data_IF_873630258555
#
_entry.id   IF_873630258555
#
_cell.length_a   1.000
_cell.length_b   1.000
_cell.length_c   1.000
_cell.angle_alpha   90.00
_cell.angle_beta   90.00
_cell.angle_gamma   90.00
#
_symmetry.space_group_name_H-M   'P 1'
#
loop_
_entity.id
_entity.type
_entity.pdbx_description
1 polymer ?
#
# COMPACT_ATOMS: atom_id res chain seq x y z
N UNK A 1 2.64 8.76 -16.38
CA UNK A 1 1.48 9.26 -15.63
C UNK A 1 1.86 7.73 -14.32
N UNK A 2 1.86 8.87 -12.96
CA UNK A 2 1.53 7.66 -11.97
C UNK A 2 -0.20 8.06 -11.88
N UNK A 3 -0.34 7.03 -11.58
CA UNK A 3 -1.89 7.15 -11.48
C UNK A 3 -2.01 6.57 -10.21
N UNK A 4 -3.33 7.39 -9.08
CA UNK A 4 -3.44 7.16 -7.28
C UNK A 4 -4.76 7.19 -7.53
N UNK A 5 -5.53 6.42 -6.92
CA UNK A 5 -7.07 6.00 -6.76
C UNK A 5 -7.07 5.53 -5.05
N UNK A 6 -8.23 6.05 -4.92
CA UNK A 6 -8.46 5.02 -3.25
C UNK A 6 -10.29 4.48 -3.66
N UNK A 7 -10.23 3.13 -3.11
CA UNK A 7 -11.26 2.09 -3.18
C UNK A 7 -11.64 1.59 -1.96
N UNK A 8 -12.62 2.53 -1.90
CA UNK A 8 -13.45 1.54 -0.36
C UNK A 8 -14.47 0.66 -0.84
N UNK A 9 -14.58 -0.92 -0.04
CA UNK A 9 -15.79 -1.49 -0.07
C UNK A 9 -15.73 -2.07 1.34
N UNK A 10 -17.33 -2.22 1.37
CA UNK A 10 -17.90 -2.40 2.16
C UNK A 10 -18.21 -3.96 2.72
N UNK A 11 -18.31 -4.58 1.56
CA UNK A 11 -18.18 -6.00 1.52
C UNK A 11 -17.11 -6.83 2.14
N UNK A 12 -15.95 -6.17 1.37
CA UNK A 12 -14.37 -6.64 1.77
C UNK A 12 -13.63 -5.61 3.11
N UNK A 13 -14.81 -5.11 4.07
CA UNK A 13 -14.49 -4.21 5.31
C UNK A 13 -12.65 -3.81 4.82
N UNK A 14 -12.32 -3.02 3.72
CA UNK A 14 -11.15 -2.51 3.12
C UNK A 14 -11.01 -1.12 2.45
N UNK A 15 -10.15 -0.41 2.69
CA UNK A 15 -9.74 1.07 2.36
C UNK A 15 -8.40 0.74 1.68
N UNK A 16 -8.57 0.47 0.20
CA UNK A 16 -6.94 0.48 -0.76
C UNK A 16 -7.03 1.80 -1.64
N UNK A 17 -5.62 2.10 -0.43
CA UNK A 17 -4.90 2.95 -1.47
C UNK A 17 -4.18 2.74 -2.73
N UNK A 18 -4.46 2.98 -3.57
CA UNK A 18 -3.89 1.81 -4.92
C UNK A 18 -2.83 3.23 -5.79
N UNK A 19 -1.72 2.63 -5.92
CA UNK A 19 -0.37 3.32 -6.42
C UNK A 19 0.15 2.81 -7.52
N UNK A 20 -0.55 3.28 -8.86
CA UNK A 20 -0.08 2.14 -10.20
C UNK A 20 1.05 2.65 -11.15
N UNK A 21 2.29 2.54 -11.16
CA UNK A 21 3.00 2.96 -11.62
C UNK A 21 3.21 2.57 -13.30
N UNK A 22 3.72 3.13 -13.94
CA UNK A 22 4.04 2.64 -15.67
C UNK A 22 5.39 2.49 -15.12
N UNK A 23 5.55 0.84 -15.91
CA UNK A 23 7.08 0.50 -16.60
C UNK A 23 7.01 0.01 -17.76
N UNK A 24 8.05 0.55 -18.27
CA UNK A 24 8.75 0.04 -19.88
C UNK A 24 9.67 -1.25 -20.38
N UNK A 25 10.41 -1.54 -19.09
CA UNK A 25 10.85 -3.21 -18.42
C UNK A 25 10.60 -4.09 -18.00
N UNK A 26 10.84 -5.24 -17.90
CA UNK A 26 10.49 -6.19 -17.11
C UNK A 26 9.56 -6.80 -17.08
N UNK A 27 9.06 -7.17 -15.74
CA UNK A 27 7.73 -7.62 -15.90
C UNK A 27 7.48 -9.28 -16.41
N UNK A 28 8.53 -9.89 -16.39
CA UNK A 28 9.12 -10.89 -17.08
C UNK A 28 9.39 -12.45 -15.33
N UNK A 29 8.94 -13.56 -16.64
CA UNK A 29 9.42 -14.73 -14.91
C UNK A 29 11.04 -14.47 -15.03
N UNK A 30 11.64 -14.16 -15.65
CA UNK A 30 12.82 -14.29 -15.38
C UNK A 30 12.97 -13.02 -14.61
N UNK A 31 12.50 -11.98 -14.42
CA UNK A 31 12.73 -10.83 -13.98
C UNK A 31 11.83 -10.78 -12.27
N UNK A 32 11.16 -11.76 -12.22
CA UNK A 32 10.36 -11.95 -11.17
C UNK A 32 10.98 -11.58 -9.66
N UNK A 33 12.65 -11.66 -8.86
CA UNK A 33 12.91 -11.66 -8.13
C UNK A 33 13.37 -9.82 -8.23
N UNK A 34 13.92 -9.33 -9.36
CA UNK A 34 13.46 -7.74 -9.61
C UNK A 34 12.51 -7.03 -9.25
N UNK A 35 11.09 -7.48 -10.05
CA UNK A 35 10.18 -6.69 -9.62
C UNK A 35 9.77 -6.59 -8.53
N UNK A 36 9.78 -8.06 -7.89
CA UNK A 36 9.15 -8.15 -6.69
C UNK A 36 9.80 -7.25 -5.76
N UNK A 37 11.14 -6.95 -5.89
CA UNK A 37 11.80 -6.16 -4.67
C UNK A 37 11.63 -4.43 -5.16
N UNK A 38 12.00 -4.42 -6.11
CA UNK A 38 11.70 -2.80 -7.04
C UNK A 38 10.12 -2.86 -6.35
N UNK A 39 8.95 -3.23 -6.45
CA UNK A 39 7.77 -3.28 -5.74
C UNK A 39 7.68 -3.02 -4.56
N UNK A 40 8.08 -4.06 -3.74
CA UNK A 40 8.29 -3.83 -1.62
C UNK A 40 8.77 -2.49 -1.78
N UNK A 41 10.29 -2.10 -2.57
CA UNK A 41 10.63 -0.83 -2.16
C UNK A 41 10.00 0.63 -2.50
N UNK A 42 8.91 0.30 -3.32
CA UNK A 42 7.96 1.60 -3.87
C UNK A 42 6.83 1.46 -2.66
N UNK A 43 6.74 0.67 -2.28
CA UNK A 43 5.52 0.06 -1.25
C UNK A 43 6.41 0.74 -0.03
N UNK A 44 7.47 0.77 0.49
CA UNK A 44 7.87 0.97 1.91
C UNK A 44 8.13 2.37 1.16
N UNK A 45 8.69 3.46 0.54
CA UNK A 45 8.67 4.49 0.44
C UNK A 45 7.88 5.37 0.36
N UNK A 46 6.64 4.75 -0.01
CA UNK A 46 5.21 5.20 -0.27
C UNK A 46 4.60 5.38 1.18
N UNK A 47 4.85 4.02 1.93
CA UNK A 47 4.42 3.89 3.33
C UNK A 47 4.97 4.69 4.53
N UNK A 48 6.74 5.26 4.08
CA UNK A 48 7.52 5.81 5.03
C UNK A 48 7.00 7.45 5.11
N UNK A 49 6.75 7.72 3.70
CA UNK A 49 6.19 9.02 3.08
C UNK A 49 4.83 9.09 4.23
N UNK A 50 3.76 8.39 3.63
CA UNK A 50 2.57 8.72 4.33
C UNK A 50 3.10 9.18 6.23
N UNK A 51 3.40 7.81 6.42
CA UNK A 51 3.85 8.01 7.94
C UNK A 51 5.04 8.96 8.35
N UNK A 52 5.22 9.61 7.56
CA UNK A 52 5.92 11.19 7.89
C UNK A 52 6.92 10.76 8.81
N UNK A 53 8.31 10.71 8.93
CA UNK A 53 9.57 10.91 10.22
C UNK A 53 8.87 10.71 11.34
N UNK A 54 8.09 9.94 12.15
CA UNK A 54 7.96 10.06 13.67
C UNK A 54 9.16 8.89 13.85
N UNK A 55 10.19 9.45 14.53
CA UNK A 55 11.36 8.83 14.95
C UNK A 55 10.99 8.32 16.45
N UNK A 56 9.76 8.15 16.85
CA UNK A 56 9.33 7.72 17.85
C UNK A 56 9.14 6.19 17.71
N UNK A 57 10.33 4.84 18.45
CA UNK A 57 10.03 3.70 18.63
C UNK A 57 9.42 2.70 18.07
N UNK A 58 10.35 1.72 16.96
CA UNK A 58 9.50 0.29 16.57
C UNK A 58 8.90 -0.01 16.41
N UNK A 59 7.41 0.75 16.42
CA UNK A 59 5.49 -0.35 16.75
C UNK A 59 5.43 0.63 15.47
N UNK A 60 5.61 -0.02 14.22
CA UNK A 60 4.56 0.54 12.95
C UNK A 60 3.25 0.56 13.14
N UNK A 61 2.71 0.00 14.05
CA UNK A 61 1.30 -0.16 13.96
C UNK A 61 0.78 1.52 14.88
N UNK A 62 1.77 1.95 16.04
CA UNK A 62 1.92 3.15 16.38
C UNK A 62 1.78 4.03 15.41
N UNK A 63 2.96 4.13 14.40
CA UNK A 63 2.39 5.57 13.30
C UNK A 63 1.40 5.45 12.84
N UNK A 64 1.08 4.52 11.69
CA UNK A 64 0.01 3.73 11.05
C UNK A 64 -1.59 4.48 11.91
N UNK A 65 -1.33 3.99 13.19
CA UNK A 65 -2.58 4.59 14.04
C UNK A 65 -2.77 6.21 14.48
N UNK A 66 -1.85 7.03 14.81
CA UNK A 66 -1.34 8.15 14.92
C UNK A 66 -1.48 8.56 13.49
N UNK A 67 -1.61 8.29 12.13
CA UNK A 67 -1.72 9.31 10.66
C UNK A 67 -2.77 9.11 10.34
N UNK A 68 -3.53 7.64 10.77
CA UNK A 68 -5.22 7.37 10.45
C UNK A 68 -5.63 8.65 11.09
N UNK A 69 -5.87 8.14 12.65
CA UNK A 69 -6.54 9.32 13.34
C UNK A 69 -6.29 10.50 13.43
N UNK A 70 -5.29 11.08 12.63
CA UNK A 70 -5.24 12.57 12.48
C UNK A 70 -5.68 13.00 10.91
N UNK A 71 -5.78 12.21 10.11
CA UNK A 71 -6.98 12.17 8.95
C UNK A 71 -8.36 12.18 9.03
N UNK A 72 -8.95 10.91 9.78
CA UNK A 72 -10.04 10.77 10.31
C UNK A 72 -10.44 11.42 11.40
N UNK A 73 -9.54 12.29 12.16
CA UNK A 73 -9.50 13.55 13.37
C UNK A 73 -10.56 14.87 12.53
N UNK A 74 -12.03 15.46 12.87
CA UNK A 74 -11.66 16.82 12.46
C UNK A 74 -11.77 17.59 14.05
N UNK A 75 -10.98 18.37 13.69
CA UNK A 75 -10.44 19.72 14.50
C UNK A 75 -11.06 19.47 15.99
N UNK A 76 -12.91 19.57 15.34
CA UNK A 76 -13.80 20.32 16.58
C UNK A 76 -14.22 19.66 17.50
N UNK A 77 -14.19 18.09 17.84
CA UNK A 77 -14.67 17.09 18.47
C UNK A 77 -13.27 16.04 18.28
N UNK A 78 -12.82 15.99 19.44
CA UNK A 78 -12.02 14.69 19.60
C UNK A 78 -12.97 13.68 20.30
N UNK A 79 -13.18 12.40 18.94
CA UNK A 79 -14.15 11.56 19.44
C UNK A 79 -13.54 10.72 20.63
N UNK A 80 -14.11 10.19 21.23
CA UNK A 80 -13.85 9.32 22.23
C UNK A 80 -13.64 8.00 22.30
N UNK A 81 -13.86 7.57 20.66
CA UNK A 81 -13.39 6.70 19.67
C UNK A 81 -11.79 6.68 19.74
N UNK A 82 -11.10 7.84 19.75
CA UNK A 82 -9.58 7.66 19.46
C UNK A 82 -8.99 7.13 20.97
N UNK A 83 -9.29 6.66 21.99
CA UNK A 83 -8.59 5.93 22.93
C UNK A 83 -9.33 4.75 23.31
N UNK A 84 -10.18 4.10 22.43
CA UNK A 84 -10.50 3.03 22.22
C UNK A 84 -9.74 2.13 21.13
N UNK A 85 -8.61 0.64 21.97
CA UNK A 85 -7.83 0.21 20.94
C UNK A 85 -8.48 -0.01 20.42
N UNK A 86 -9.68 -0.89 20.60
CA UNK A 86 -10.36 -2.07 19.25
C UNK A 86 -10.43 -1.24 18.39
N UNK A 87 -11.21 0.19 18.20
CA UNK A 87 -10.81 1.11 17.30
C UNK A 87 -10.64 0.92 16.23
N UNK A 88 -9.16 1.27 17.32
CA UNK A 88 -7.79 2.07 16.78
C UNK A 88 -7.04 0.36 15.70
N UNK A 89 -7.11 -0.76 16.18
CA UNK A 89 -6.65 -1.49 15.44
C UNK A 89 -7.79 -2.41 14.30
N UNK A 90 -8.63 -1.80 14.30
CA UNK A 90 -9.69 -2.00 13.07
C UNK A 90 -9.73 -0.82 12.47
N UNK A 91 -9.57 0.14 12.67
CA UNK A 91 -9.00 1.17 11.70
C UNK A 91 -7.76 1.08 11.00
N UNK A 92 -6.76 0.49 11.43
CA UNK A 92 -5.19 0.11 10.80
C UNK A 92 -5.73 -0.91 9.74
N UNK A 93 -6.18 -1.88 10.67
CA UNK A 93 -6.68 -3.13 9.80
C UNK A 93 -7.45 -2.42 8.48
N UNK A 94 -8.00 -2.14 8.41
CA UNK A 94 -9.03 -1.44 7.31
C UNK A 94 -7.98 -1.01 6.14
N UNK A 95 -7.63 -0.10 6.35
CA UNK A 95 -6.44 1.00 5.17
C UNK A 95 -5.53 -0.25 4.87
N UNK A 96 -5.42 -0.38 3.66
CA UNK A 96 -4.62 -0.97 2.77
C UNK A 96 -3.87 -0.63 1.34
N UNK A 97 -2.38 -0.35 1.64
CA UNK A 97 -1.98 0.37 0.37
C UNK A 97 -1.37 -1.03 -0.62
N UNK A 98 -1.69 -0.71 -1.72
CA UNK A 98 -1.32 -1.67 -3.16
C UNK A 98 -0.57 -0.77 -4.19
N UNK A 99 0.39 -1.46 -4.21
CA UNK A 99 1.30 -0.80 -5.42
C UNK A 99 0.96 -1.76 -6.01
N UNK A 100 1.07 -1.12 -7.51
CA UNK A 100 0.94 -1.60 -8.93
C UNK A 100 1.79 -1.53 -9.73
N UNK A 101 2.76 -2.30 -9.95
CA UNK A 101 3.88 -2.11 -11.55
C UNK A 101 3.00 -2.36 -12.77
N UNK A 102 2.60 -1.27 -13.64
CA UNK A 102 1.91 -1.63 -14.42
C UNK A 102 2.56 -1.39 -15.65
N UNK A 103 2.53 -2.34 -16.71
CA UNK A 103 3.19 -2.44 -17.84
C UNK A 103 2.57 -1.14 -18.88
N UNK A 104 3.64 -0.49 -19.62
CA UNK A 104 3.19 0.76 -21.03
C UNK A 104 2.14 -0.53 -21.84
N UNK A 105 1.62 0.11 -22.46
CA UNK A 105 0.51 -0.42 -23.56
C UNK A 105 1.53 -1.36 -24.67
N UNK A 106 2.50 -0.60 -24.73
CA UNK A 106 3.73 -1.15 -25.82
C UNK A 106 4.64 -2.47 -25.35
N UNK A 107 4.64 -1.96 -23.95
CA UNK A 107 5.40 -3.26 -23.41
C UNK A 107 4.15 -4.83 -23.13
N UNK A 108 3.21 -3.96 -23.04
CA UNK A 108 1.70 -5.51 -22.60
C UNK A 108 2.00 -5.79 -24.08
N UNK A 109 1.48 -5.48 -24.92
CA UNK A 109 1.44 -5.93 -26.07
C UNK A 109 2.42 -6.33 -26.97
N UNK A 110 3.89 -5.95 -26.56
CA UNK A 110 4.98 -6.55 -27.38
C UNK A 110 5.14 -7.73 -26.73
N UNK A 111 5.16 -7.86 -25.09
CA UNK A 111 6.14 -9.13 -24.60
C UNK A 111 5.10 -9.88 -23.70
N UNK A 112 3.68 -9.32 -24.19
CA UNK A 112 2.42 -10.62 -23.29
C UNK A 112 2.52 -10.24 -21.64
N UNK A 113 3.49 -9.34 -21.13
CA UNK A 113 3.26 -9.29 -19.87
C UNK A 113 2.65 -8.54 -18.62
N UNK A 114 2.24 -8.96 -17.34
CA UNK A 114 0.93 -8.70 -16.53
C UNK A 114 1.64 -7.79 -15.52
N UNK A 115 0.68 -7.15 -15.13
CA UNK A 115 1.08 -6.10 -13.89
C UNK A 115 1.68 -6.97 -12.90
N UNK A 116 2.50 -6.61 -11.91
CA UNK A 116 2.42 -7.05 -10.75
C UNK A 116 2.28 -5.93 -9.17
N UNK A 117 1.71 -6.74 -8.51
CA UNK A 117 1.09 -5.82 -7.20
C UNK A 117 1.97 -6.17 -5.95
N UNK A 118 2.23 -5.42 -5.16
CA UNK A 118 2.46 -5.42 -3.91
C UNK A 118 1.21 -4.80 -2.56
N UNK A 119 1.08 -5.21 -1.98
CA UNK A 119 -0.53 -5.09 -1.30
C UNK A 119 0.15 -6.02 0.36
N UNK A 120 -0.41 -4.78 0.92
CA UNK A 120 -0.39 -4.67 2.41
C UNK A 120 -0.76 -3.63 3.84
N UNK A 121 -0.83 -3.70 4.66
CA UNK A 121 -1.10 -3.02 6.09
C UNK A 121 -0.25 -1.87 5.70
N UNK A 122 -0.36 -0.35 6.04
CA UNK A 122 0.62 0.48 6.56
C UNK A 122 1.42 -0.03 7.88
N UNK A 123 1.06 -0.91 8.56
CA UNK A 123 2.10 -1.33 9.68
C UNK A 123 2.26 -2.76 9.25
N UNK A 124 2.43 -3.14 7.89
CA UNK A 124 2.92 -4.36 7.92
C UNK A 124 4.27 -4.44 7.65
N UNK A 125 4.77 -5.55 7.76
CA UNK A 125 6.34 -5.96 7.92
C UNK A 125 6.94 -6.79 6.74
N UNK A 126 7.94 -6.01 6.34
CA UNK A 126 8.72 -6.11 4.67
C UNK A 126 8.41 -7.36 4.21
N UNK A 127 8.61 -8.55 5.25
CA UNK A 127 8.16 -10.31 4.90
C UNK A 127 6.94 -10.37 4.24
N UNK A 128 5.66 -9.89 5.49
CA UNK A 128 4.24 -9.73 5.24
C UNK A 128 3.80 -8.91 3.86
N UNK A 129 4.52 -8.36 3.32
CA UNK A 129 3.85 -7.61 1.93
C UNK A 129 3.53 -8.61 1.30
N UNK A 130 2.43 -9.00 0.65
CA UNK A 130 1.84 -10.38 -0.07
C UNK A 130 2.31 -9.43 -2.16
N UNK A 131 2.99 -10.25 -2.35
CA UNK A 131 3.35 -9.65 -3.61
C UNK A 131 2.17 -10.88 -4.39
N UNK A 132 1.77 -9.85 -5.85
CA UNK A 132 1.03 -10.97 -6.64
C UNK A 132 1.55 -10.90 -8.57
N UNK A 133 1.88 -11.67 -8.67
CA UNK A 133 2.20 -11.68 -10.76
C UNK A 133 1.43 -12.60 -10.82
N UNK A 134 0.38 -12.74 -12.09
CA UNK A 134 -0.09 -13.31 -12.98
C UNK A 134 0.64 -13.38 -13.87
N UNK A 135 1.53 -14.41 -14.76
CA UNK A 135 2.21 -14.48 -16.07
C UNK A 135 1.09 -15.03 -16.40
N UNK A 136 1.11 -14.72 -18.16
CA UNK A 136 0.36 -15.30 -19.06
C UNK A 136 0.94 -16.72 -19.53
#
# INVERSE_FOLDING_TARGET
>A
DIYIDVLSSYWRNTVDLIVSIPVNENLKKENYMSDSLRCRNIFNSVRDHLLRNENMSNYRFTMATSYLTSIFSTPTSWPKWRYDQSVLEELVNLVKLEVVLRPTPDLAFKDNVNPVSCKGGLETENSEIIVSMKYN
#
